data_IF_257992866523
#
_entry.id   IF_257992866523
#
_cell.length_a   1.000
_cell.length_b   1.000
_cell.length_c   1.000
_cell.angle_alpha   90.00
_cell.angle_beta   90.00
_cell.angle_gamma   90.00
#
_symmetry.space_group_name_H-M   'P 1'
#
loop_
_entity.id
_entity.type
_entity.pdbx_description
1 polymer ?
#
# COMPACT_ATOMS: atom_id res chain seq x y z
N UNK A 1 -20.20 -17.12 38.12
CA UNK A 1 -18.62 -17.16 37.76
C UNK A 1 -18.61 -18.54 36.70
N UNK A 2 -19.24 -18.49 35.96
CA UNK A 2 -19.05 -19.19 34.42
C UNK A 2 -18.04 -18.72 34.08
N UNK A 3 -16.51 -19.50 33.55
CA UNK A 3 -15.79 -19.37 32.66
C UNK A 3 -15.82 -19.51 31.92
N UNK A 4 -15.97 -17.95 31.09
CA UNK A 4 -15.97 -17.66 29.72
C UNK A 4 -14.54 -18.54 29.06
N UNK A 5 -15.12 -19.92 28.83
CA UNK A 5 -13.78 -21.17 27.73
C UNK A 5 -13.94 -20.31 26.28
N UNK A 6 -13.05 -19.18 25.96
CA UNK A 6 -13.25 -18.69 24.48
C UNK A 6 -13.13 -20.45 23.93
N UNK A 7 -13.16 -20.10 22.80
CA UNK A 7 -13.68 -21.61 21.78
C UNK A 7 -11.85 -21.42 21.52
N UNK A 8 -11.52 -23.26 21.87
CA UNK A 8 -10.03 -23.23 21.64
C UNK A 8 -9.86 -23.74 19.86
N UNK A 9 -9.32 -22.52 19.40
CA UNK A 9 -9.69 -22.98 17.45
C UNK A 9 -8.52 -23.88 17.75
N UNK A 10 -8.41 -24.57 17.30
CA UNK A 10 -7.25 -25.28 16.46
C UNK A 10 -6.61 -25.20 15.32
N UNK A 11 -5.74 -24.95 15.30
CA UNK A 11 -4.84 -24.63 13.93
C UNK A 11 -4.28 -26.20 13.72
N UNK A 12 -4.46 -26.42 12.19
CA UNK A 12 -4.24 -27.38 11.53
C UNK A 12 -2.65 -27.33 11.13
N UNK A 13 -2.28 -28.39 10.34
CA UNK A 13 -1.11 -28.40 9.66
C UNK A 13 -1.10 -27.53 8.31
N UNK A 14 -2.24 -27.75 7.91
CA UNK A 14 -2.72 -26.41 6.31
C UNK A 14 -2.31 -24.79 6.95
N UNK A 15 -2.22 -25.32 7.90
CA UNK A 15 -2.09 -23.41 8.35
C UNK A 15 -0.53 -23.03 8.93
N UNK A 16 0.30 -23.70 8.17
CA UNK A 16 1.79 -23.47 8.65
C UNK A 16 2.64 -22.48 9.01
N UNK A 17 3.37 -21.44 9.25
CA UNK A 17 3.76 -20.17 9.74
C UNK A 17 2.91 -20.04 10.72
N UNK A 18 1.56 -19.79 10.56
CA UNK A 18 0.44 -19.14 11.64
C UNK A 18 -0.27 -20.13 12.53
N UNK A 19 0.49 -21.21 12.78
CA UNK A 19 0.12 -22.27 14.02
C UNK A 19 1.34 -22.05 14.81
N UNK A 20 2.50 -21.20 14.46
CA UNK A 20 3.64 -21.43 15.33
C UNK A 20 3.17 -20.07 16.41
N UNK A 21 2.67 -19.66 16.34
CA UNK A 21 2.39 -18.69 17.28
C UNK A 21 1.05 -17.79 17.09
N UNK A 22 -0.09 -18.73 17.30
CA UNK A 22 -1.45 -18.46 17.57
C UNK A 22 -2.24 -16.74 17.69
N UNK A 23 -1.46 -16.74 18.95
CA UNK A 23 -1.49 -14.91 19.21
C UNK A 23 -0.95 -14.00 18.71
N UNK A 24 0.24 -13.98 18.08
CA UNK A 24 0.65 -12.68 17.84
C UNK A 24 0.07 -12.63 16.49
N UNK A 25 -0.39 -13.67 15.66
CA UNK A 25 -0.93 -13.11 14.75
C UNK A 25 -2.30 -12.41 14.19
N UNK A 26 -3.00 -12.54 15.55
CA UNK A 26 -3.54 -11.19 15.16
C UNK A 26 -3.20 -9.95 15.30
N UNK A 27 -2.39 -9.70 16.26
CA UNK A 27 -1.73 -8.22 16.52
C UNK A 27 -1.16 -7.82 15.38
N UNK A 28 -0.09 -9.11 15.05
CA UNK A 28 0.16 -8.82 13.34
C UNK A 28 -0.77 -8.15 11.95
N UNK A 29 -1.63 -9.03 12.36
CA UNK A 29 -2.82 -8.70 10.97
C UNK A 29 -3.59 -7.95 11.47
N UNK A 30 -3.81 -7.25 12.72
CA UNK A 30 -4.62 -6.10 12.51
C UNK A 30 -4.19 -4.68 12.89
N UNK A 31 -2.54 -4.25 12.18
CA UNK A 31 -1.59 -3.76 12.05
C UNK A 31 -1.38 -2.49 13.05
N UNK A 32 -2.03 -3.01 14.48
CA UNK A 32 -1.65 -2.53 15.75
C UNK A 32 0.07 -2.44 16.10
N UNK A 33 1.18 -3.26 15.60
CA UNK A 33 2.24 -3.46 16.41
C UNK A 33 2.09 -4.93 16.77
N UNK A 34 3.46 -5.36 17.20
CA UNK A 34 3.48 -6.22 18.32
C UNK A 34 3.48 -6.19 19.55
N UNK A 35 2.97 -6.60 20.44
CA UNK A 35 3.32 -5.83 21.49
C UNK A 35 4.41 -6.26 22.22
N UNK A 36 5.02 -5.36 23.09
CA UNK A 36 6.42 -6.06 24.24
C UNK A 36 6.13 -7.27 24.77
N UNK A 37 5.26 -7.15 25.33
CA UNK A 37 5.14 -8.36 26.53
C UNK A 37 4.90 -10.02 25.85
N UNK A 38 4.74 -9.65 24.14
CA UNK A 38 5.18 -11.24 23.43
C UNK A 38 6.32 -11.45 23.34
N UNK A 39 6.97 -12.23 24.05
CA UNK A 39 8.65 -12.29 24.08
C UNK A 39 8.13 -13.89 23.28
N UNK A 40 9.52 -14.41 22.41
CA UNK A 40 9.46 -15.43 22.22
C UNK A 40 10.44 -16.46 23.02
N UNK A 41 9.75 -17.39 23.32
CA UNK A 41 10.15 -18.40 24.50
C UNK A 41 10.89 -19.54 23.75
N UNK A 42 10.75 -19.18 22.26
CA UNK A 42 11.35 -20.51 21.69
C UNK A 42 12.70 -20.28 20.34
N UNK A 43 13.15 -20.82 20.22
CA UNK A 43 14.07 -20.31 18.82
C UNK A 43 13.05 -20.52 17.31
N UNK A 44 11.87 -21.06 17.78
CA UNK A 44 11.13 -21.38 15.92
C UNK A 44 10.51 -19.60 16.52
N UNK A 45 9.46 -19.50 17.35
CA UNK A 45 8.95 -18.27 17.89
C UNK A 45 9.79 -17.15 17.68
N UNK A 46 11.30 -17.07 18.10
CA UNK A 46 11.96 -15.74 17.62
C UNK A 46 12.21 -15.50 16.12
N UNK A 47 12.55 -16.66 15.70
CA UNK A 47 12.74 -16.51 13.67
C UNK A 47 11.42 -15.83 13.10
N UNK A 48 10.09 -16.64 14.00
CA UNK A 48 8.77 -16.35 13.27
C UNK A 48 8.60 -14.55 13.74
N UNK A 49 8.80 -14.10 15.18
CA UNK A 49 8.68 -12.81 15.37
C UNK A 49 9.92 -12.03 14.48
N UNK A 50 11.01 -11.99 14.01
CA UNK A 50 12.03 -11.67 13.46
C UNK A 50 11.46 -11.55 11.96
N UNK A 51 10.71 -11.86 11.34
CA UNK A 51 9.80 -11.70 10.23
C UNK A 51 8.80 -10.99 10.55
N UNK A 52 7.83 -11.10 11.24
CA UNK A 52 6.81 -10.08 11.27
C UNK A 52 6.84 -8.70 11.38
N UNK A 53 7.93 -8.67 12.58
CA UNK A 53 8.38 -7.06 12.57
C UNK A 53 9.21 -6.03 11.50
N UNK A 54 9.98 -7.34 10.70
CA UNK A 54 11.18 -6.86 9.39
C UNK A 54 10.16 -6.59 8.48
N UNK A 55 8.77 -7.74 8.69
CA UNK A 55 7.91 -6.75 7.58
C UNK A 55 7.77 -5.43 6.96
N UNK A 56 7.20 -4.74 7.93
CA UNK A 56 7.14 -2.93 7.97
C UNK A 56 8.47 -2.47 7.87
N UNK A 57 9.94 -3.02 7.71
CA UNK A 57 10.82 -2.30 7.14
C UNK A 57 10.88 -2.69 5.67
N UNK A 58 10.33 -3.71 5.31
CA UNK A 58 10.95 -4.11 3.80
C UNK A 58 9.52 -3.53 3.01
N UNK A 59 8.28 -3.30 3.68
CA UNK A 59 7.26 -2.95 2.70
C UNK A 59 7.33 -1.12 3.14
N UNK A 60 8.52 -0.55 3.68
CA UNK A 60 8.69 0.98 3.59
C UNK A 60 9.06 1.41 2.22
N UNK A 61 9.64 0.34 1.78
CA UNK A 61 10.45 0.73 -0.28
C UNK A 61 11.69 1.79 0.38
N UNK A 62 12.03 1.48 1.47
CA UNK A 62 12.95 2.50 1.92
C UNK A 62 14.89 1.55 2.20
N UNK A 63 15.80 1.97 1.41
CA UNK A 63 16.90 1.28 1.95
C UNK A 63 17.41 1.33 3.18
N UNK A 64 17.03 2.32 3.90
CA UNK A 64 17.57 2.30 4.99
C UNK A 64 16.82 1.89 6.14
N UNK A 65 15.71 1.25 5.67
CA UNK A 65 14.92 0.08 6.75
C UNK A 65 14.86 -1.08 5.83
N UNK A 66 15.07 -1.50 4.98
CA UNK A 66 15.34 -2.88 4.19
C UNK A 66 16.97 -3.18 4.86
N UNK A 67 17.91 -2.33 5.02
CA UNK A 67 19.44 -2.56 5.23
C UNK A 67 19.11 -3.43 7.11
N UNK A 68 18.08 -2.69 7.55
CA UNK A 68 18.35 -2.99 9.24
C UNK A 68 17.36 -4.52 8.81
N UNK A 69 16.48 -4.85 8.51
CA UNK A 69 16.03 -6.41 8.15
C UNK A 69 16.68 -7.24 7.31
N UNK A 70 17.46 -6.94 6.25
CA UNK A 70 19.25 -7.80 5.68
C UNK A 70 19.93 -8.39 6.89
N UNK A 71 20.27 -7.71 7.58
CA UNK A 71 21.11 -7.96 8.86
C UNK A 71 20.66 -9.00 9.59
N UNK A 72 19.41 -8.89 9.77
CA UNK A 72 18.65 -10.03 10.58
C UNK A 72 18.53 -11.34 9.79
N UNK A 73 18.11 -11.17 8.66
CA UNK A 73 17.82 -12.13 7.73
C UNK A 73 18.93 -12.97 7.63
N UNK A 74 20.23 -12.06 7.27
CA UNK A 74 21.50 -12.54 6.99
C UNK A 74 22.07 -13.57 8.38
N UNK A 75 21.69 -13.65 9.61
CA UNK A 75 21.89 -14.55 10.61
C UNK A 75 20.95 -15.69 10.69
N UNK A 76 20.41 -15.98 9.78
CA UNK A 76 19.25 -16.89 9.64
C UNK A 76 19.79 -17.84 8.66
N UNK A 77 20.07 -19.10 8.56
CA UNK A 77 20.68 -19.73 7.56
C UNK A 77 19.06 -21.10 7.07
N UNK A 78 18.93 -20.73 6.29
CA UNK A 78 17.35 -21.19 6.15
C UNK A 78 17.53 -22.72 6.29
N UNK A 79 18.86 -23.68 6.22
CA UNK A 79 18.86 -24.80 5.94
C UNK A 79 19.06 -25.36 7.72
N UNK A 80 19.15 -24.12 8.45
CA UNK A 80 19.45 -24.34 10.02
C UNK A 80 18.35 -24.21 11.05
N UNK A 81 17.11 -24.46 9.60
CA UNK A 81 15.47 -23.92 10.38
C UNK A 81 15.22 -25.09 10.40
N UNK A 82 15.07 -25.72 11.74
CA UNK A 82 14.16 -27.20 11.92
C UNK A 82 12.79 -26.30 12.04
N UNK A 83 12.20 -26.27 11.06
CA UNK A 83 10.56 -25.94 11.20
C UNK A 83 10.52 -25.58 9.23
N UNK A 84 10.04 -26.45 8.39
CA UNK A 84 9.81 -26.92 6.89
C UNK A 84 9.01 -25.01 6.50
N UNK A 85 7.67 -24.76 7.37
CA UNK A 85 7.11 -23.71 7.11
C UNK A 85 7.94 -22.19 7.65
N UNK A 86 9.07 -22.20 8.03
CA UNK A 86 9.48 -20.90 8.81
C UNK A 86 10.50 -20.76 7.45
N UNK A 87 11.27 -21.85 6.96
CA UNK A 87 12.67 -21.98 6.13
C UNK A 87 11.99 -21.72 4.60
N UNK A 88 11.00 -21.93 4.11
CA UNK A 88 10.34 -21.17 2.81
C UNK A 88 10.59 -19.73 2.83
N UNK A 89 9.74 -19.34 4.28
CA UNK A 89 9.14 -17.38 4.72
C UNK A 89 10.84 -17.67 4.54
N UNK A 90 11.50 -17.79 5.46
CA UNK A 90 13.07 -16.90 5.00
C UNK A 90 13.52 -16.99 3.99
N UNK A 91 13.63 -18.05 3.49
CA UNK A 91 14.06 -17.81 2.04
C UNK A 91 13.34 -17.08 1.30
N UNK A 92 12.12 -16.95 0.93
CA UNK A 92 11.69 -15.68 0.18
C UNK A 92 11.92 -14.28 0.47
N UNK A 93 11.85 -14.53 2.02
CA UNK A 93 12.57 -12.39 2.04
C UNK A 93 13.56 -13.02 2.18
N UNK A 94 14.58 -13.49 1.95
CA UNK A 94 16.27 -13.38 1.56
C UNK A 94 16.12 -13.25 0.32
N UNK A 95 15.04 -13.75 -0.56
CA UNK A 95 15.30 -13.18 -2.08
C UNK A 95 14.63 -11.65 -2.11
N UNK A 96 13.42 -11.42 -1.22
CA UNK A 96 12.93 -10.05 -1.52
C UNK A 96 14.13 -8.96 -0.95
N UNK A 97 14.76 -9.07 -0.08
CA UNK A 97 15.61 -8.19 0.23
C UNK A 97 16.97 -8.06 -0.32
N UNK A 98 17.37 -9.00 -1.46
CA UNK A 98 18.50 -9.26 -2.39
C UNK A 98 17.81 -8.81 -3.56
N UNK A 99 16.65 -8.68 -4.19
CA UNK A 99 15.81 -7.79 -5.41
C UNK A 99 15.55 -8.68 -6.09
N UNK A 100 15.83 -10.34 -6.03
CA UNK A 100 15.53 -11.59 -6.75
C UNK A 100 13.85 -11.55 -6.56
N UNK A 101 13.07 -10.32 -7.19
CA UNK A 101 11.30 -10.66 -7.04
C UNK A 101 11.00 -12.12 -7.78
N UNK A 102 11.32 -12.40 -8.88
CA UNK A 102 10.98 -14.04 -9.06
C UNK A 102 11.13 -14.99 -8.22
N UNK A 103 12.40 -15.20 -7.92
CA UNK A 103 12.82 -16.11 -6.54
C UNK A 103 11.98 -16.00 -5.44
N UNK A 104 11.61 -14.54 -4.71
CA UNK A 104 11.14 -14.72 -3.72
C UNK A 104 9.68 -14.81 -4.02
N UNK A 105 8.54 -14.31 -5.31
CA UNK A 105 7.32 -15.05 -6.00
C UNK A 105 7.36 -16.37 -5.70
N UNK A 106 8.39 -17.06 -6.21
CA UNK A 106 8.33 -18.47 -6.60
C UNK A 106 8.08 -18.96 -4.76
N UNK A 107 9.19 -18.91 -4.10
CA UNK A 107 8.89 -19.27 -2.72
C UNK A 107 7.64 -18.64 -1.94
N UNK A 108 7.13 -17.38 -2.03
CA UNK A 108 5.55 -17.25 -1.85
C UNK A 108 4.65 -18.08 -1.72
N UNK A 109 4.62 -18.31 -3.46
CA UNK A 109 3.52 -19.31 -3.68
C UNK A 109 4.04 -21.09 -3.40
N UNK A 110 5.08 -21.12 -2.97
CA UNK A 110 5.71 -22.98 -2.85
C UNK A 110 4.94 -23.02 -1.63
N UNK A 111 5.29 -21.78 -0.86
CA UNK A 111 4.61 -21.61 0.65
C UNK A 111 3.33 -22.27 0.71
N UNK A 112 2.22 -21.49 0.33
CA UNK A 112 0.76 -21.39 -0.15
C UNK A 112 0.55 -22.39 -0.97
N UNK A 113 1.25 -23.33 -1.88
CA UNK A 113 0.75 -24.81 -2.28
C UNK A 113 1.13 -25.52 -1.10
N UNK A 114 2.15 -25.44 -0.14
CA UNK A 114 2.25 -26.32 1.18
C UNK A 114 1.20 -25.93 2.09
N UNK A 115 0.95 -24.79 2.67
CA UNK A 115 0.02 -24.55 3.43
C UNK A 115 -0.79 -23.80 2.95
N UNK A 116 -1.82 -24.21 2.69
CA UNK A 116 -3.34 -23.32 1.48
C UNK A 116 -4.29 -22.59 2.71
N UNK A 117 -3.91 -22.74 4.05
CA UNK A 117 -4.52 -21.82 4.69
C UNK A 117 -3.82 -20.97 6.08
N UNK A 118 -2.89 -20.84 5.69
CA UNK A 118 -1.55 -19.95 6.27
C UNK A 118 -1.98 -18.21 5.65
N UNK A 119 -2.99 -17.98 6.69
CA UNK A 119 -2.80 -16.44 6.29
C UNK A 119 -2.10 -15.54 6.64
N UNK A 120 -1.25 -15.95 7.80
CA UNK A 120 -0.13 -14.81 7.70
C UNK A 120 0.74 -14.89 6.56
N UNK A 121 0.98 -15.62 5.97
CA UNK A 121 1.94 -16.19 4.66
C UNK A 121 1.36 -15.78 3.31
N UNK A 122 0.07 -15.56 3.14
CA UNK A 122 -0.99 -15.24 2.66
C UNK A 122 -1.30 -13.79 2.19
N UNK A 123 -1.05 -13.13 3.49
CA UNK A 123 -0.52 -11.49 3.87
C UNK A 123 0.85 -11.35 3.61
N UNK A 124 1.83 -11.99 3.93
CA UNK A 124 3.46 -11.68 3.09
C UNK A 124 3.41 -11.97 1.11
N UNK A 125 2.83 -12.48 1.14
CA UNK A 125 2.46 -12.76 -0.58
C UNK A 125 1.99 -11.64 -1.01
N UNK A 126 1.05 -10.84 -0.41
CA UNK A 126 -0.14 -10.44 -0.98
C UNK A 126 0.58 -8.83 -0.60
N UNK A 127 1.55 -8.23 0.25
CA UNK A 127 2.23 -7.59 0.31
C UNK A 127 3.07 -6.94 -0.49
N UNK A 128 3.91 -8.22 -0.61
CA UNK A 128 5.00 -8.51 -2.03
C UNK A 128 4.26 -8.10 -3.36
N UNK A 129 3.10 -8.54 -3.62
CA UNK A 129 2.57 -8.31 -5.13
C UNK A 129 2.07 -7.26 -5.02
N UNK A 130 1.97 -6.18 -3.96
CA UNK A 130 1.31 -5.39 -4.09
C UNK A 130 2.44 -3.95 -4.19
N UNK A 131 3.29 -4.27 -3.37
CA UNK A 131 4.31 -3.34 -3.91
C UNK A 131 5.11 -3.54 -4.82
N UNK A 132 4.64 -4.70 -5.36
CA UNK A 132 5.85 -5.15 -7.09
C UNK A 132 4.63 -4.54 -8.24
N UNK A 133 3.49 -4.39 -8.06
CA UNK A 133 2.46 -4.02 -9.14
C UNK A 133 1.61 -5.51 -9.81
N UNK A 134 1.68 -6.43 -9.01
CA UNK A 134 1.50 -7.68 -9.10
C UNK A 134 0.06 -8.38 -8.29
N UNK A 135 -0.78 -7.40 -7.82
CA UNK A 135 -1.78 -7.66 -6.60
C UNK A 135 -2.58 -8.55 -7.47
N UNK A 136 -3.26 -8.15 -8.19
CA UNK A 136 -4.61 -9.23 -9.53
C UNK A 136 -3.76 -10.17 -9.78
N UNK A 137 -3.00 -11.33 -9.73
CA UNK A 137 -1.86 -12.09 -10.56
C UNK A 137 -2.19 -13.04 -8.58
N UNK A 138 -2.62 -12.43 -7.60
CA UNK A 138 -2.82 -13.32 -6.20
C UNK A 138 -4.33 -13.91 -6.02
N UNK A 139 -5.31 -13.78 -7.44
CA UNK A 139 -6.10 -14.43 -7.44
C UNK A 139 -6.40 -15.85 -7.38
N UNK A 140 -5.37 -16.74 -8.26
CA UNK A 140 -5.59 -18.25 -7.98
C UNK A 140 -5.21 -18.80 -6.85
N UNK A 141 -4.33 -18.13 -5.97
CA UNK A 141 -3.73 -17.97 -5.11
C UNK A 141 -4.89 -18.37 -4.34
N UNK A 142 -6.10 -16.94 -3.34
CA UNK A 142 -6.95 -17.02 -3.33
C UNK A 142 -8.31 -17.79 -3.71
N UNK A 143 -8.35 -18.54 -4.55
CA UNK A 143 -9.27 -19.32 -4.78
C UNK A 143 -8.72 -21.14 -4.41
N UNK A 144 -7.27 -21.06 -4.43
CA UNK A 144 -6.92 -22.30 -3.69
C UNK A 144 -6.85 -22.11 -1.89
N UNK A 145 -6.78 -21.12 -1.48
CA UNK A 145 -7.12 -20.59 -0.14
C UNK A 145 -8.23 -21.12 0.33
N UNK A 146 -9.49 -20.42 -0.34
CA UNK A 146 -11.07 -20.58 -0.24
C UNK A 146 -11.72 -22.39 0.42
N UNK A 147 -10.64 -23.32 -0.26
CA UNK A 147 -11.10 -24.52 -0.24
C UNK A 147 -10.48 -24.82 1.50
N UNK A 148 -9.43 -24.18 2.01
CA UNK A 148 -8.92 -25.11 3.28
C UNK A 148 -9.51 -23.93 4.56
N UNK A 149 -10.03 -22.34 4.30
CA UNK A 149 -10.44 -21.65 5.13
C UNK A 149 -11.56 -21.27 4.89
N UNK A 150 -12.14 -21.95 5.96
CA UNK A 150 -14.18 -21.93 6.16
C UNK A 150 -14.11 -20.47 7.28
N UNK A 151 -15.34 -20.38 7.50
CA UNK A 151 -16.11 -19.52 8.68
C UNK A 151 -15.53 -19.86 9.63
N UNK A 152 -15.12 -20.61 10.25
CA UNK A 152 -14.73 -21.38 11.35
C UNK A 152 -13.03 -20.86 11.93
N UNK A 153 -12.58 -20.68 10.83
CA UNK A 153 -10.90 -20.40 10.68
C UNK A 153 -10.71 -18.99 11.79
N UNK A 154 -9.64 -19.66 12.29
CA UNK A 154 -9.62 -17.92 13.57
C UNK A 154 -9.18 -17.19 12.89
N UNK A 155 -8.36 -17.05 11.79
CA UNK A 155 -7.96 -15.88 11.05
C UNK A 155 -9.28 -15.34 9.63
N UNK A 156 -10.32 -15.95 9.53
CA UNK A 156 -10.83 -15.81 8.41
C UNK A 156 -11.65 -14.44 8.38
N UNK A 157 -11.68 -13.51 9.24
CA UNK A 157 -11.50 -12.29 9.12
C UNK A 157 -10.77 -11.28 8.41
N UNK A 158 -9.43 -11.69 8.45
CA UNK A 158 -8.32 -11.46 7.80
C UNK A 158 -7.90 -12.22 6.47
N UNK A 159 -8.28 -13.10 6.30
CA UNK A 159 -8.47 -14.03 5.10
C UNK A 159 -9.32 -12.98 4.13
N UNK A 160 -10.90 -13.01 4.36
CA UNK A 160 -12.02 -12.71 4.15
C UNK A 160 -11.46 -10.47 3.64
N UNK A 161 -10.72 -10.12 4.24
CA UNK A 161 -10.10 -8.54 3.69
C UNK A 161 -9.32 -8.90 3.22
N UNK A 162 -8.11 -9.90 2.99
CA UNK A 162 -7.54 -9.71 1.73
C UNK A 162 -7.94 -9.36 0.45
N UNK A 163 -8.87 -10.78 0.77
CA UNK A 163 -9.52 -11.10 -0.57
C UNK A 163 -10.11 -10.05 -1.54
N UNK A 164 -11.12 -9.66 -0.08
CA UNK A 164 -11.68 -8.18 -0.70
C UNK A 164 -10.89 -7.02 -1.14
N UNK A 165 -9.98 -6.56 -0.73
CA UNK A 165 -8.71 -5.97 -1.49
C UNK A 165 -8.02 -6.13 -2.99
N UNK A 166 -7.72 -7.68 -3.29
CA UNK A 166 -7.21 -8.72 -4.23
C UNK A 166 -8.45 -8.33 -5.55
N UNK A 167 -9.57 -8.57 -4.68
CA UNK A 167 -10.88 -8.77 -5.89
C UNK A 167 -11.04 -6.86 -6.17
N UNK A 168 -11.62 -6.05 -5.53
CA UNK A 168 -11.55 -4.42 -6.38
C UNK A 168 -9.90 -4.61 -6.88
N UNK A 169 -8.74 -4.53 -6.66
CA UNK A 169 -7.66 -4.57 -7.06
C UNK A 169 -7.97 -5.26 -8.78
N UNK A 170 -8.49 -6.71 -8.84
CA UNK A 170 -9.12 -7.09 -10.09
C UNK A 170 -9.79 -6.33 -10.66
N UNK A 171 -10.68 -5.52 -10.59
CA UNK A 171 -11.67 -5.02 -10.74
C UNK A 171 -12.93 -5.41 -10.41
N UNK A 172 -13.41 -5.87 -9.47
CA UNK A 172 -14.71 -6.05 -9.23
C UNK A 172 -15.29 -5.80 -7.91
N UNK A 173 -15.68 -4.59 -7.79
CA UNK A 173 -15.68 -3.57 -6.69
C UNK A 173 -17.03 -4.28 -5.38
N UNK A 174 -18.08 -4.34 -6.59
CA UNK A 174 -19.35 -4.92 -5.94
C UNK A 174 -19.15 -6.28 -4.99
N UNK A 175 -18.68 -7.25 -5.48
CA UNK A 175 -18.10 -8.60 -4.53
C UNK A 175 -17.02 -8.14 -3.80
N UNK A 176 -16.32 -7.40 -3.83
CA UNK A 176 -14.86 -6.68 -2.78
C UNK A 176 -15.99 -6.12 -2.01
N UNK A 177 -17.31 -5.27 -1.65
CA UNK A 177 -17.71 -4.47 -1.11
C UNK A 177 -18.48 -6.19 0.08
N UNK A 178 -19.24 -6.94 -0.90
CA UNK A 178 -19.63 -8.30 0.29
C UNK A 178 -18.53 -8.99 1.43
N UNK A 179 -17.70 -9.04 0.29
CA UNK A 179 -16.63 -9.86 1.41
C UNK A 179 -15.90 -8.73 2.26
N UNK A 180 -15.43 -7.54 2.00
CA UNK A 180 -15.32 -6.76 3.11
C UNK A 180 -16.04 -6.30 4.66
N UNK A 181 -17.33 -6.38 3.98
CA UNK A 181 -18.61 -6.40 4.83
C UNK A 181 -18.87 -7.75 5.78
N UNK A 182 -18.40 -9.01 5.01
CA UNK A 182 -18.16 -10.17 5.79
C UNK A 182 -17.44 -10.33 6.52
N UNK A 183 -16.09 -9.56 6.51
CA UNK A 183 -14.83 -9.88 7.19
C UNK A 183 -14.71 -8.82 8.28
N UNK A 184 -16.12 -7.72 8.24
CA UNK A 184 -16.49 -7.53 9.49
C UNK A 184 -17.12 -7.64 10.17
N UNK A 185 -17.82 -8.45 9.82
CA UNK A 185 -18.93 -9.29 10.65
C UNK A 185 -18.49 -10.58 11.43
N UNK A 186 -17.25 -10.95 11.40
CA UNK A 186 -16.52 -11.98 12.32
C UNK A 186 -15.71 -10.94 13.21
N UNK A 187 -15.19 -9.92 12.54
CA UNK A 187 -14.02 -8.67 13.38
C UNK A 187 -14.45 -7.57 13.35
N UNK A 188 -14.99 -6.64 14.24
CA UNK A 188 -15.63 -5.32 13.34
C UNK A 188 -14.46 -4.21 13.70
N UNK A 189 -13.16 -4.40 14.11
CA UNK A 189 -12.24 -3.75 14.26
C UNK A 189 -10.99 -4.10 13.79
N UNK A 190 -11.31 -4.94 12.40
CA UNK A 190 -9.75 -5.69 11.45
C UNK A 190 -10.14 -4.49 10.15
N UNK A 191 -9.09 -3.35 10.75
CA UNK A 191 -9.11 -2.29 10.04
C UNK A 191 -8.46 -2.46 8.69
N UNK A 192 -7.48 -3.76 7.81
CA UNK A 192 -7.26 -4.16 6.36
C UNK A 192 -9.13 -4.49 6.09
N UNK A 193 -9.99 -5.25 6.42
CA UNK A 193 -11.61 -4.87 6.09
C UNK A 193 -12.17 -3.47 5.86
N UNK A 194 -11.94 -2.78 7.00
CA UNK A 194 -12.62 -1.57 6.51
C UNK A 194 -11.75 -1.26 5.22
N UNK A 195 -10.71 -1.18 5.52
CA UNK A 195 -10.14 -0.33 4.04
C UNK A 195 -10.36 -1.24 2.98
N UNK A 196 -10.56 -2.26 2.92
CA UNK A 196 -10.98 -3.14 1.77
C UNK A 196 -12.67 -2.74 1.34
N UNK A 197 -13.20 -2.03 1.97
CA UNK A 197 -14.77 -1.79 1.99
C UNK A 197 -14.27 0.00 1.39
N UNK A 198 -13.28 0.52 1.99
CA UNK A 198 -13.61 1.63 1.46
C UNK A 198 -12.89 2.06 0.11
N UNK A 199 -11.97 1.00 -0.89
CA UNK A 199 -11.43 0.76 -1.48
C UNK A 199 -12.88 0.53 -2.60
N UNK A 200 -13.84 -0.72 -2.18
CA UNK A 200 -14.87 -0.71 -3.06
C UNK A 200 -15.51 0.26 -3.09
N UNK A 201 -16.20 0.73 -2.41
CA UNK A 201 -16.98 2.08 -2.43
C UNK A 201 -16.11 3.53 -2.87
N UNK A 202 -15.16 3.75 -3.14
CA UNK A 202 -14.26 4.51 -3.60
C UNK A 202 -14.01 3.88 -5.35
N UNK A 203 -13.96 2.81 -5.89
CA UNK A 203 -14.05 2.34 -7.38
C UNK A 203 -15.62 2.48 -7.94
N UNK A 204 -16.30 2.14 -6.62
CA UNK A 204 -17.99 2.45 -7.47
C UNK A 204 -18.57 3.86 -7.33
N UNK A 205 -17.53 4.84 -6.86
CA UNK A 205 -17.63 6.14 -6.96
C UNK A 205 -18.89 6.68 -6.20
N UNK A 206 -19.05 5.80 -4.58
CA UNK A 206 -20.01 6.23 -3.75
C UNK A 206 -19.56 6.65 -2.96
N UNK A 207 -19.47 8.53 -3.40
CA UNK A 207 -18.47 9.04 -1.93
C UNK A 207 -19.37 8.97 -0.76
N UNK A 208 -20.47 9.30 -1.11
CA UNK A 208 -21.18 9.63 0.14
C UNK A 208 -21.50 8.46 1.28
N UNK A 209 -21.19 7.06 0.91
CA UNK A 209 -21.67 6.00 1.48
C UNK A 209 -20.23 5.44 2.15
N UNK A 210 -19.14 6.12 1.18
CA UNK A 210 -17.53 5.75 1.53
C UNK A 210 -17.34 6.92 2.92
N UNK A 211 -18.36 7.73 3.00
CA UNK A 211 -17.67 9.15 3.80
C UNK A 211 -18.77 8.62 5.19
N UNK A 212 -19.73 8.11 4.82
CA UNK A 212 -21.20 7.84 5.87
C UNK A 212 -20.85 6.42 6.95
N UNK A 213 -19.78 5.35 5.96
CA UNK A 213 -19.23 4.17 6.66
C UNK A 213 -18.26 4.17 7.50
N UNK A 214 -17.29 5.25 6.95
CA UNK A 214 -16.01 5.44 7.90
C UNK A 214 -16.16 6.31 8.88
N UNK A 215 -17.28 7.35 8.87
CA UNK A 215 -17.26 8.11 10.24
C UNK A 215 -18.14 7.13 11.36
N UNK A 216 -19.43 6.14 11.21
CA UNK A 216 -19.95 5.09 11.63
C UNK A 216 -19.09 4.48 12.23
N UNK A 217 -18.14 3.86 11.60
CA UNK A 217 -17.00 2.96 12.20
C UNK A 217 -15.81 3.76 12.45
N UNK A 218 -15.98 5.03 12.76
CA UNK A 218 -14.57 5.94 13.24
C UNK A 218 -14.13 5.27 14.53
N UNK A 219 -15.07 4.89 15.58
CA UNK A 219 -14.56 4.35 16.88
C UNK A 219 -13.49 3.08 16.43
N UNK A 220 -13.00 2.14 15.58
CA UNK A 220 -13.05 1.03 15.16
C UNK A 220 -11.67 0.80 14.69
N UNK A 221 -11.25 2.47 14.06
CA UNK A 221 -9.79 2.55 13.00
C UNK A 221 -9.62 3.91 13.66
N UNK A 222 -9.45 4.90 14.41
CA UNK A 222 -8.89 6.38 14.57
C UNK A 222 -7.48 5.70 15.79
N UNK A 223 -7.28 4.30 16.72
CA UNK A 223 -6.71 4.45 17.41
C UNK A 223 -5.63 3.32 16.85
N UNK A 224 -5.97 2.97 15.69
CA UNK A 224 -4.38 2.00 14.54
C UNK A 224 -3.86 2.85 14.28
N UNK A 225 -2.64 2.95 14.61
CA UNK A 225 -1.58 3.93 14.16
C UNK A 225 -1.12 3.30 13.11
N UNK A 226 -1.21 2.20 12.86
CA UNK A 226 -0.69 1.37 11.58
C UNK A 226 -1.16 2.01 10.13
N UNK A 227 -2.81 2.27 10.00
CA UNK A 227 -3.40 2.31 9.01
C UNK A 227 -4.49 3.77 8.96
N UNK A 228 -4.41 4.25 10.17
CA UNK A 228 -5.43 5.46 10.29
C UNK A 228 -5.12 6.32 9.79
N UNK A 229 -3.84 6.86 9.17
CA UNK A 229 -4.14 8.11 7.98
C UNK A 229 -4.49 7.89 6.36
N UNK A 230 -4.48 6.40 7.09
CA UNK A 230 -4.81 5.83 5.22
C UNK A 230 -6.12 5.66 4.96
N UNK A 231 -6.49 5.34 6.29
CA UNK A 231 -8.65 5.80 6.37
C UNK A 231 -8.96 7.09 6.09
N UNK A 232 -7.85 7.67 7.09
CA UNK A 232 -8.12 9.22 7.06
C UNK A 232 -8.14 9.96 5.56
N UNK A 233 -7.09 8.99 4.78
CA UNK A 233 -7.00 9.62 3.48
C UNK A 233 -8.07 9.35 2.51
N UNK A 234 -8.38 8.20 2.57
CA UNK A 234 -10.04 7.98 1.67
C UNK A 234 -11.06 8.65 2.43
N UNK A 235 -10.96 9.41 3.73
CA UNK A 235 -12.19 9.70 4.01
C UNK A 235 -11.90 11.50 3.41
N UNK A 236 -10.98 11.82 3.50
CA UNK A 236 -10.85 13.16 3.18
C UNK A 236 -10.98 13.21 1.37
N UNK A 237 -10.66 12.11 0.77
CA UNK A 237 -11.08 12.39 -0.70
C UNK A 237 -12.52 11.96 -1.01
N UNK A 238 -12.81 11.21 -0.30
CA UNK A 238 -14.32 11.19 0.06
C UNK A 238 -15.30 12.36 0.02
N UNK A 239 -14.75 13.08 1.46
CA UNK A 239 -15.42 14.09 1.52
C UNK A 239 -14.98 15.51 -0.11
N UNK A 240 -14.00 15.48 -0.79
CA UNK A 240 -13.52 16.22 -1.54
C UNK A 240 -14.49 15.86 -2.89
N UNK A 241 -14.47 14.73 -3.31
CA UNK A 241 -15.48 13.72 -4.14
C UNK A 241 -16.95 14.31 -3.80
N UNK A 242 -17.13 14.31 -2.57
CA UNK A 242 -18.87 14.87 -2.61
C UNK A 242 -18.85 16.70 -1.96
N UNK A 243 -18.08 17.46 -3.01
CA UNK A 243 -18.07 18.48 -3.26
C UNK A 243 -18.03 19.37 -1.96
N UNK A 244 -17.57 18.41 -0.52
CA UNK A 244 -17.64 18.98 0.86
C UNK A 244 -16.30 19.52 1.06
N UNK A 245 -15.59 20.50 0.25
CA UNK A 245 -14.01 20.88 0.24
C UNK A 245 -13.90 21.42 1.74
N UNK A 246 -14.24 21.92 2.76
CA UNK A 246 -13.74 22.44 4.09
C UNK A 246 -14.44 21.27 4.83
N UNK A 247 -14.63 20.38 4.74
CA UNK A 247 -14.64 18.92 5.25
C UNK A 247 -13.72 17.99 4.87
N UNK A 248 -13.34 17.85 3.48
CA UNK A 248 -12.00 17.43 3.28
C UNK A 248 -10.70 18.02 3.85
N UNK A 249 -10.51 19.25 3.82
CA UNK A 249 -9.36 20.18 4.38
C UNK A 249 -9.39 20.21 5.72
N UNK A 250 -10.65 20.03 6.77
CA UNK A 250 -10.42 19.34 7.95
C UNK A 250 -9.67 18.37 7.71
N UNK A 251 -10.59 17.50 7.42
CA UNK A 251 -10.17 15.72 7.46
C UNK A 251 -8.72 15.86 7.36
N UNK A 252 -8.38 16.27 6.28
CA UNK A 252 -6.71 16.70 5.60
C UNK A 252 -5.73 16.96 6.85
N UNK A 253 -6.26 18.28 7.56
CA UNK A 253 -5.37 18.73 8.59
C UNK A 253 -5.31 17.44 9.84
N UNK A 254 -6.27 16.96 10.45
CA UNK A 254 -6.52 16.21 11.46
C UNK A 254 -5.63 15.11 10.74
N UNK A 255 -5.63 13.92 10.15
CA UNK A 255 -4.52 13.62 9.24
C UNK A 255 -3.63 13.71 9.13
N UNK A 256 -2.85 14.98 8.62
CA UNK A 256 -1.58 15.38 8.55
C UNK A 256 -1.01 16.21 10.43
N UNK A 257 -1.73 16.09 11.23
CA UNK A 257 -1.30 16.35 12.68
C UNK A 257 -1.03 14.66 12.83
N UNK A 258 -1.64 13.85 12.79
CA UNK A 258 -0.95 12.08 13.24
C UNK A 258 0.38 12.08 12.19
N UNK A 259 0.50 12.71 11.54
CA UNK A 259 2.32 11.87 10.61
C UNK A 259 3.36 11.87 11.74
N UNK A 260 3.67 10.70 11.51
CA UNK A 260 5.33 10.56 11.90
C UNK A 260 5.96 10.16 10.89
N UNK A 261 6.95 11.66 10.89
CA UNK A 261 8.11 11.55 9.82
C UNK A 261 9.37 10.35 9.60
N UNK A 262 9.32 9.69 10.64
CA UNK A 262 9.61 8.41 10.46
C UNK A 262 8.87 7.25 9.03
N UNK A 263 7.48 7.57 9.37
CA UNK A 263 7.17 6.83 8.19
C UNK A 263 7.07 7.58 7.05
N UNK A 264 7.62 6.91 5.75
CA UNK A 264 7.35 7.47 4.39
C UNK A 264 5.83 6.97 3.79
N UNK A 265 5.46 5.90 4.10
CA UNK A 265 3.75 5.82 3.75
C UNK A 265 2.85 6.62 3.99
N UNK A 266 3.21 7.37 5.47
CA UNK A 266 2.18 8.78 5.50
C UNK A 266 2.59 10.00 4.57
N UNK A 267 3.82 10.01 4.41
CA UNK A 267 4.08 11.30 3.10
C UNK A 267 3.15 10.94 1.68
N UNK A 268 3.49 9.39 1.29
CA UNK A 268 2.10 9.17 0.26
C UNK A 268 1.29 9.59 0.15
N UNK A 269 0.66 9.33 1.56
CA UNK A 269 -1.27 9.49 1.66
C UNK A 269 -1.01 11.40 1.34
N UNK A 270 -0.37 12.10 2.35
CA UNK A 270 -0.39 13.46 2.97
C UNK A 270 -0.35 13.96 1.01
N UNK A 271 1.04 14.05 0.12
CA UNK A 271 1.21 14.17 -1.16
C UNK A 271 -0.21 13.87 -2.18
N UNK A 272 -0.34 12.31 -2.17
CA UNK A 272 -1.91 11.82 -2.81
C UNK A 272 -2.96 12.66 -2.69
N UNK A 273 -3.38 13.05 -1.44
CA UNK A 273 -4.47 14.15 -1.58
C UNK A 273 -4.20 15.46 -2.05
N UNK A 274 -3.34 15.88 -1.35
CA UNK A 274 -2.61 17.25 -1.73
C UNK A 274 -2.81 17.75 -3.62
N UNK A 275 -2.19 16.54 -3.81
CA UNK A 275 -2.13 17.10 -5.59
C UNK A 275 -3.55 16.68 -6.29
N UNK A 276 -4.04 15.73 -5.80
CA UNK A 276 -5.39 15.65 -6.70
C UNK A 276 -6.35 17.46 -6.26
N UNK A 277 -6.12 17.82 -4.47
CA UNK A 277 -6.90 19.19 -4.34
C UNK A 277 -5.89 20.26 -5.09
N UNK A 278 -4.67 20.15 -5.68
CA UNK A 278 -4.38 21.21 -6.26
C UNK A 278 -4.57 20.90 -7.43
N UNK A 279 -4.82 20.18 -8.17
CA UNK A 279 -5.61 20.11 -9.55
C UNK A 279 -6.77 20.02 -10.12
N UNK A 280 -7.83 20.15 -8.76
CA UNK A 280 -9.33 20.57 -8.65
C UNK A 280 -9.33 21.79 -8.39
N UNK A 281 -8.02 22.67 -7.11
CA UNK A 281 -8.23 23.74 -6.56
C UNK A 281 -6.97 24.85 -7.25
N UNK A 282 -6.52 25.01 -8.08
CA UNK A 282 -5.43 25.43 -8.94
C UNK A 282 -4.87 26.52 -8.35
N UNK A 283 -5.83 27.62 -8.29
CA UNK A 283 -5.52 28.88 -7.30
C UNK A 283 -5.23 29.19 -6.09
N UNK A 284 -5.59 27.73 -5.32
CA UNK A 284 -5.76 27.81 -3.67
C UNK A 284 -4.38 27.31 -3.15
N UNK A 285 -3.82 28.40 -2.22
CA UNK A 285 -2.34 28.32 -2.19
C UNK A 285 -2.35 27.72 -0.31
N UNK A 286 -3.78 27.76 0.18
CA UNK A 286 -3.72 27.22 1.68
C UNK A 286 -2.64 25.82 1.82
N UNK A 287 -1.97 25.09 1.35
CA UNK A 287 -1.22 24.14 1.58
C UNK A 287 0.32 23.97 0.52
N UNK A 288 1.05 25.26 0.65
CA UNK A 288 2.09 25.60 -0.32
C UNK A 288 2.77 25.16 0.90
N UNK A 289 3.23 25.97 2.05
CA UNK A 289 3.79 25.30 2.83
C UNK A 289 4.35 24.64 3.37
N UNK A 290 3.25 23.04 3.19
CA UNK A 290 3.27 21.80 3.18
C UNK A 290 4.14 21.25 2.20
N UNK A 291 3.64 21.61 1.04
CA UNK A 291 4.24 21.14 -0.08
C UNK A 291 5.66 21.59 -0.13
N UNK A 292 6.28 22.62 0.71
CA UNK A 292 7.68 22.52 0.89
C UNK A 292 8.43 21.90 1.90
N UNK A 293 7.72 21.21 2.87
CA UNK A 293 7.94 20.80 3.82
C UNK A 293 7.74 19.50 3.25
N UNK A 294 7.05 18.32 2.45
CA UNK A 294 6.93 17.43 1.67
C UNK A 294 8.40 17.14 0.98
N UNK A 295 8.26 18.54 -0.32
CA UNK A 295 9.34 18.38 -1.24
C UNK A 295 10.84 18.00 -0.25
N UNK A 296 11.07 19.29 0.90
CA UNK A 296 12.26 19.17 1.53
C UNK A 296 12.70 17.72 2.30
N UNK A 297 11.34 16.86 2.66
CA UNK A 297 11.23 15.17 3.46
C UNK A 297 11.82 14.67 2.27
N UNK A 298 11.02 14.55 1.21
CA UNK A 298 11.41 13.16 -0.16
C UNK A 298 13.29 14.04 -1.15
N UNK A 299 13.37 15.19 -0.72
CA UNK A 299 14.67 15.67 -1.03
C UNK A 299 16.03 14.40 -0.84
N UNK A 300 15.36 14.34 0.68
CA UNK A 300 16.74 13.53 1.68
C UNK A 300 16.56 11.72 1.03
N UNK A 301 15.11 11.30 0.14
CA UNK A 301 15.03 10.08 -0.52
C UNK A 301 15.62 10.00 -1.20
N UNK A 302 16.10 11.10 -1.91
CA UNK A 302 16.36 10.62 -3.47
C UNK A 302 17.69 10.08 -3.77
N UNK A 303 17.55 8.74 -4.90
CA UNK A 303 18.33 7.62 -4.54
C UNK A 303 18.38 6.64 -3.77
N UNK A 304 17.09 6.50 -2.36
CA UNK A 304 16.98 5.49 -1.44
C UNK A 304 15.91 5.20 -1.49
N UNK A 305 14.73 5.73 -2.61
CA UNK A 305 13.98 4.46 -2.58
C UNK A 305 13.89 3.70 -3.59
N UNK A 306 13.18 2.00 -3.29
CA UNK A 306 13.46 1.08 -4.05
C UNK A 306 12.33 0.50 -5.16
N UNK A 307 11.25 2.00 -4.55
CA UNK A 307 9.76 1.68 -5.37
C UNK A 307 9.86 3.07 -5.99
N UNK A 308 9.25 3.05 -7.58
CA UNK A 308 8.47 4.19 -8.78
C UNK A 308 7.42 4.59 -8.45
N UNK A 309 6.63 3.79 -7.20
CA UNK A 309 5.16 4.18 -6.60
C UNK A 309 6.02 5.51 -5.73
N UNK A 310 6.67 5.18 -4.83
CA UNK A 310 6.88 6.07 -3.79
C UNK A 310 7.95 7.84 -4.55
N UNK A 311 8.89 7.10 -5.93
CA UNK A 311 9.49 8.16 -6.63
C UNK A 311 8.56 8.90 -7.30
N UNK A 312 7.33 8.44 -7.78
CA UNK A 312 5.86 9.63 -8.30
C UNK A 312 6.10 10.73 -7.08
N UNK A 313 5.38 9.92 -5.76
CA UNK A 313 5.48 10.55 -5.09
C UNK A 313 6.15 11.38 -4.43
N UNK A 314 7.59 11.99 -4.66
CA UNK A 314 8.44 12.16 -4.70
C UNK A 314 8.56 13.33 -5.75
N UNK A 315 8.04 12.97 -6.84
CA UNK A 315 8.51 13.88 -8.16
C UNK A 315 7.05 14.67 -7.53
N UNK A 316 5.96 14.67 -7.97
CA UNK A 316 4.91 15.24 -7.19
C UNK A 316 4.88 16.55 -6.79
N UNK A 317 5.68 15.94 -5.27
CA UNK A 317 5.78 16.86 -4.33
C UNK A 317 6.55 17.94 -4.59
N UNK A 318 7.93 17.69 -5.62
CA UNK A 318 8.84 18.62 -6.24
C UNK A 318 7.98 19.55 -6.73
N UNK A 319 7.54 18.88 -7.94
CA UNK A 319 6.56 19.53 -9.08
C UNK A 319 5.80 20.67 -8.62
N UNK A 320 5.03 20.50 -7.40
CA UNK A 320 4.20 20.93 -6.40
C UNK A 320 4.82 22.45 -5.93
N UNK A 321 6.05 22.20 -5.67
CA UNK A 321 6.92 23.12 -4.69
C UNK A 321 7.46 24.15 -5.80
N UNK A 322 7.67 23.70 -6.71
CA UNK A 322 8.04 24.29 -7.86
C UNK A 322 9.22 24.39 -7.93
N UNK A 323 10.03 22.96 -8.15
CA UNK A 323 11.67 22.45 -8.10
C UNK A 323 11.59 21.40 -8.79
N UNK A 324 11.36 21.41 -10.40
CA UNK A 324 11.77 20.84 -10.94
C UNK A 324 13.09 19.63 -11.77
N UNK A 325 14.03 20.89 -10.64
CA UNK A 325 15.74 20.13 -10.92
C UNK A 325 15.40 19.17 -10.15
N UNK A 326 14.78 18.56 -9.13
CA UNK A 326 14.71 17.78 -8.00
C UNK A 326 14.13 16.56 -8.73
N UNK A 327 13.50 16.90 -9.31
CA UNK A 327 12.93 15.62 -10.49
C UNK A 327 13.99 15.27 -11.51
N UNK A 328 14.68 16.00 -12.01
CA UNK A 328 15.47 15.52 -12.86
C UNK A 328 16.82 14.51 -12.00
N UNK A 329 17.14 15.23 -11.21
CA UNK A 329 17.86 14.34 -9.82
C UNK A 329 17.50 13.18 -9.17
N UNK A 330 16.14 12.79 -9.47
CA UNK A 330 15.11 11.82 -8.81
C UNK A 330 15.60 10.97 -10.18
N UNK A 331 15.34 11.64 -10.85
CA UNK A 331 15.40 10.25 -12.25
C UNK A 331 16.79 9.91 -12.84
N UNK A 332 17.70 10.26 -12.90
CA UNK A 332 19.42 10.67 -12.47
C UNK A 332 19.50 9.65 -11.82
N UNK A 333 19.38 9.70 -10.25
CA UNK A 333 19.61 8.56 -9.32
C UNK A 333 18.65 7.91 -9.28
N UNK A 334 17.48 7.28 -10.22
CA UNK A 334 16.80 6.06 -10.02
C UNK A 334 17.72 4.80 -10.28
N UNK A 335 17.51 3.99 -9.29
CA UNK A 335 18.32 2.82 -9.46
C UNK A 335 17.01 1.80 -9.49
N UNK A 336 17.31 0.66 -10.50
CA UNK A 336 16.28 -0.52 -10.85
C UNK A 336 15.61 -1.53 -10.05
N UNK A 337 16.85 -1.34 -8.68
CA UNK A 337 16.67 -2.85 -7.84
C UNK A 337 16.28 -4.01 -7.86
N UNK A 338 16.51 -4.40 -9.10
CA UNK A 338 16.07 -6.02 -9.70
C UNK A 338 14.37 -5.89 -10.51
N UNK A 339 14.35 -4.59 -10.27
CA UNK A 339 13.05 -5.01 -10.99
C UNK A 339 13.05 -5.08 -12.79
N UNK A 340 11.99 -5.59 -13.75
CA UNK A 340 12.41 -6.14 -14.50
C UNK A 340 12.82 -4.41 -15.58
N UNK A 341 13.31 -4.59 -16.57
CA UNK A 341 13.38 -3.80 -17.72
C UNK A 341 11.99 -2.77 -17.90
N UNK A 342 11.19 -3.39 -18.03
CA UNK A 342 9.88 -2.82 -18.53
C UNK A 342 8.81 -1.74 -17.15
N UNK A 343 9.53 -2.43 -16.33
CA UNK A 343 9.23 -1.89 -14.51
C UNK A 343 9.80 -0.68 -14.85
N UNK A 344 10.90 -0.62 -14.54
CA UNK A 344 11.57 0.07 -14.40
C UNK A 344 11.58 1.49 -15.56
N UNK A 345 11.85 0.70 -16.94
CA UNK A 345 11.69 1.89 -18.12
C UNK A 345 10.22 2.76 -17.75
N UNK A 346 9.00 1.83 -17.28
CA UNK A 346 7.54 2.43 -17.06
C UNK A 346 7.81 3.68 -15.95
N UNK A 347 8.16 3.48 -14.83
CA UNK A 347 8.38 4.06 -13.44
C UNK A 347 9.32 5.50 -14.00
N UNK A 348 10.50 5.57 -14.63
CA UNK A 348 11.32 6.51 -15.28
C UNK A 348 10.12 7.17 -16.31
N UNK A 349 9.46 7.30 -17.32
CA UNK A 349 8.97 7.80 -18.30
C UNK A 349 7.75 8.31 -17.54
N UNK A 350 7.31 7.93 -16.04
CA UNK A 350 6.39 8.61 -15.55
C UNK A 350 7.21 9.73 -15.07
N UNK A 351 7.95 9.52 -13.81
CA UNK A 351 8.97 10.81 -13.38
C UNK A 351 8.96 11.61 -15.01
N UNK A 352 9.39 11.24 -15.87
CA UNK A 352 9.64 12.18 -16.98
C UNK A 352 8.24 13.21 -17.60
N UNK A 353 7.36 12.19 -17.41
CA UNK A 353 6.28 12.84 -17.44
C UNK A 353 5.51 13.67 -16.62
N UNK A 354 5.75 13.60 -15.32
CA UNK A 354 5.94 14.28 -14.49
C UNK A 354 7.03 15.75 -14.31
N UNK A 355 7.52 15.84 -14.62
CA UNK A 355 9.08 16.74 -14.72
C UNK A 355 8.11 17.74 -16.00
N UNK A 356 7.92 17.01 -17.20
CA UNK A 356 7.43 17.94 -18.16
C UNK A 356 6.29 18.67 -17.61
N UNK A 357 5.15 18.16 -16.91
CA UNK A 357 3.95 18.82 -16.43
C UNK A 357 4.57 20.08 -15.58
N UNK A 358 5.56 19.94 -14.73
CA UNK A 358 5.95 20.82 -13.48
C UNK A 358 7.13 22.01 -14.37
N UNK A 359 7.41 21.78 -15.60
CA UNK A 359 8.09 22.89 -16.81
C UNK A 359 6.85 23.73 -17.40
N UNK A 360 5.68 22.85 -17.62
CA UNK A 360 4.73 23.95 -17.89
C UNK A 360 4.52 23.63 -19.95
N UNK A 361 5.86 22.16 -20.25
CA UNK A 361 5.48 21.38 -21.00
C UNK A 361 4.11 20.63 -21.63
N UNK A 362 3.31 21.05 -21.50
CA UNK A 362 2.01 20.36 -21.34
C UNK A 362 1.68 19.21 -22.36
N UNK A 363 1.90 19.45 -23.68
CA UNK A 363 2.36 18.69 -24.93
C UNK A 363 3.06 17.15 -24.37
N UNK A 364 4.04 17.63 -24.21
CA UNK A 364 5.41 16.70 -23.80
C UNK A 364 5.00 15.87 -22.58
N UNK A 365 4.60 16.74 -21.50
CA UNK A 365 3.36 15.46 -20.50
C UNK A 365 2.63 14.57 -20.62
N UNK A 366 1.71 15.25 -21.91
CA UNK A 366 0.60 14.21 -22.15
C UNK A 366 0.88 13.18 -22.82
N UNK A 367 1.61 13.32 -23.87
CA UNK A 367 2.15 12.11 -24.74
C UNK A 367 3.23 11.33 -24.01
N UNK A 368 3.63 11.58 -22.90
CA UNK A 368 4.87 11.04 -22.24
C UNK A 368 4.08 9.87 -21.15
N UNK A 369 3.15 10.32 -20.65
CA UNK A 369 2.05 9.78 -19.60
C UNK A 369 1.16 8.74 -20.26
N UNK A 370 0.58 9.28 -21.39
CA UNK A 370 -0.32 8.30 -22.19
C UNK A 370 0.41 7.61 -22.94
N UNK A 371 1.85 7.33 -23.27
CA UNK A 371 2.79 6.22 -23.58
C UNK A 371 3.04 5.08 -22.69
N UNK A 372 2.91 5.85 -21.19
CA UNK A 372 3.49 4.81 -19.99
C UNK A 372 1.91 4.23 -19.98
N UNK A 373 1.07 4.87 -20.02
CA UNK A 373 -0.54 4.49 -19.39
C UNK A 373 -1.08 3.18 -19.27
N UNK A 374 -0.40 2.43 -20.54
CA UNK A 374 -1.07 0.78 -20.02
C UNK A 374 -0.20 0.24 -19.28
N UNK A 375 0.88 0.42 -18.91
CA UNK A 375 1.57 -0.66 -17.91
C UNK A 375 1.88 0.86 -16.25
N UNK A 376 0.87 1.23 -16.07
CA UNK A 376 0.70 1.50 -14.89
C UNK A 376 0.60 0.97 -13.74
N UNK A 377 -0.08 -0.50 -13.90
CA UNK A 377 0.44 -1.16 -12.78
C UNK A 377 1.36 -1.63 -12.21
N UNK A 378 2.29 -2.09 -13.28
CA UNK A 378 3.77 -2.09 -12.64
C UNK A 378 4.08 -1.47 -11.30
N UNK A 379 3.73 0.05 -11.53
CA UNK A 379 4.49 0.62 -10.61
C UNK A 379 4.01 0.53 -9.19
N UNK A 380 3.21 -0.30 -8.59
CA UNK A 380 2.45 -0.62 -7.38
C UNK A 380 1.60 0.24 -6.95
N UNK A 381 1.22 -0.14 -5.62
CA UNK A 381 -0.22 0.60 -4.70
C UNK A 381 -1.05 0.31 -5.39
N UNK A 382 -2.11 0.89 -5.04
CA UNK A 382 -3.81 0.40 -5.32
C UNK A 382 -4.02 1.11 -6.61
N UNK A 383 -5.28 0.28 -7.47
CA UNK A 383 -5.79 1.29 -8.17
C UNK A 383 -5.91 2.84 -7.83
N UNK A 384 -7.06 3.19 -6.71
CA UNK A 384 -7.23 4.47 -6.13
C UNK A 384 -5.87 5.25 -5.91
N UNK A 385 -4.88 4.72 -5.22
CA UNK A 385 -3.30 5.73 -5.50
C UNK A 385 -2.88 5.74 -6.58
N UNK A 386 -2.61 5.23 -8.19
CA UNK A 386 -2.90 4.96 -8.72
C UNK A 386 -3.75 6.38 -9.71
N UNK A 387 -4.50 6.48 -9.38
CA UNK A 387 -5.86 7.41 -9.94
C UNK A 387 -5.14 8.71 -10.22
N UNK A 388 -4.09 9.27 -9.48
CA UNK A 388 -2.70 10.12 -9.50
C UNK A 388 -2.64 10.36 -11.25
N UNK A 389 -2.19 9.41 -11.45
CA UNK A 389 -1.85 9.36 -12.87
C UNK A 389 -2.63 10.01 -14.24
N UNK A 390 -4.21 9.12 -14.44
CA UNK A 390 -5.45 9.64 -15.12
C UNK A 390 -5.59 11.12 -14.79
N UNK A 391 -5.98 11.56 -13.39
CA UNK A 391 -5.98 13.16 -13.12
C UNK A 391 -4.92 13.92 -13.73
N UNK A 392 -3.46 13.52 -13.44
CA UNK A 392 -2.47 14.98 -14.20
C UNK A 392 -2.60 14.78 -15.58
N UNK A 393 -3.04 13.07 -16.25
CA UNK A 393 -3.67 13.58 -17.68
C UNK A 393 -4.66 14.38 -18.30
N UNK A 394 -6.07 14.14 -17.40
CA UNK A 394 -6.85 14.89 -17.35
C UNK A 394 -6.79 16.61 -16.98
N UNK A 395 -5.72 16.98 -16.13
CA UNK A 395 -5.13 17.91 -16.23
C UNK A 395 -4.26 19.15 -17.20
N UNK A 396 -3.46 17.61 -17.60
CA UNK A 396 -2.82 18.14 -19.28
C UNK A 396 -3.91 18.69 -20.08
N UNK A 397 -5.01 17.68 -20.50
CA UNK A 397 -6.05 18.12 -21.50
C UNK A 397 -6.71 19.32 -21.03
N UNK A 398 -6.88 19.85 -19.96
CA UNK A 398 -7.97 21.04 -19.38
C UNK A 398 -6.75 22.20 -19.87
N UNK A 399 -5.46 21.96 -19.67
CA UNK A 399 -4.58 23.05 -20.37
C UNK A 399 -4.56 22.88 -21.67
N UNK A 400 -3.95 22.49 -22.35
CA UNK A 400 -4.36 22.47 -23.72
C UNK A 400 -5.31 23.12 -24.30
N UNK A 401 -6.70 22.40 -23.87
CA UNK A 401 -7.78 22.99 -24.38
C UNK A 401 -7.87 24.47 -24.15
N UNK A 402 -7.39 25.03 -22.75
CA UNK A 402 -7.23 26.31 -22.72
C UNK A 402 -6.44 27.11 -23.17
N UNK A 403 -5.30 26.81 -23.81
CA UNK A 403 -4.29 27.07 -24.54
C UNK A 403 -5.18 27.17 -25.87
N UNK A 404 -5.87 26.30 -26.67
CA UNK A 404 -6.34 26.35 -27.76
C UNK A 404 -7.41 27.58 -27.69
N UNK A 405 -7.99 27.56 -26.88
CA UNK A 405 -9.27 28.67 -26.83
C UNK A 405 -8.94 29.98 -26.88
N UNK A 406 -7.53 30.62 -26.40
CA UNK A 406 -6.84 31.70 -26.27
C UNK A 406 -5.75 31.70 -27.62
N UNK A 407 -5.84 30.76 -28.65
CA UNK A 407 -5.18 31.17 -29.75
C UNK A 407 -6.30 31.08 -31.05
N UNK A 408 -7.72 30.89 -30.90
CA UNK A 408 -8.63 30.88 -31.60
C UNK A 408 -8.62 32.22 -32.41
N UNK A 409 -8.25 33.16 -33.94
CA UNK A 409 -8.51 33.94 -33.65
C UNK A 409 -10.40 34.60 -34.08
N UNK A 410 -10.36 35.54 -33.13
CA UNK A 410 -11.51 36.45 -33.15
C UNK A 410 -12.26 36.60 -34.30
#
# INVERSE_FOLDING_TARGET
>A
MESDTMPQFVYSAADGASQIWPEINGHFLSLRGIPDHLQADTPIRAVYRRLLVGFDAITSCELKDLYKFTLCLQQLAPEEIDCPELRLLVAAFRAWVSFDYPRARQLFRQHLDAYPSDVVALFFTHMFDFCTGHTPELVPDLERCDRHIGADHPLSSYYLAIKAFVTVEAGHPGQALKLGLESLRHCADNIYGIHAVAHALHEQECWQELCTFLEQCKAQWIDNAGMRMHVYWHLAIGYEKSLQTEQSVRTFHEMYALKDSRFAKQDLDAVAFLWRYRLNHPDDSRFDDIWQQLAFLWSGSIGASMSHFHRLHAALAFAASGQPVLIEKLIAESDGFGLDPQTHQTGLTVLKGILHFAEGRVEDSLRTLQAAQPHWSVLGGSRAQRELLPLTLQACQRRQAGLEANHAPA
#
